data_IF_701318533011
#
_entry.id   IF_701318533011
#
_cell.length_a   1.000
_cell.length_b   1.000
_cell.length_c   1.000
_cell.angle_alpha   90.00
_cell.angle_beta   90.00
_cell.angle_gamma   90.00
#
_symmetry.space_group_name_H-M   'P 1'
#
loop_
_entity.id
_entity.type
_entity.pdbx_description
1 polymer ?
#
# COMPACT_ATOMS: atom_id res chain seq x y z
N UNK A 1 4.11 -2.60 0.97
CA UNK A 1 3.66 -1.15 2.08
C UNK A 1 4.53 0.02 1.83
N UNK A 2 6.19 -0.20 1.51
CA UNK A 2 6.97 0.74 1.69
C UNK A 2 6.60 1.76 0.48
N UNK A 3 6.52 1.15 -1.13
CA UNK A 3 5.97 2.10 -2.13
C UNK A 3 4.48 3.32 -1.51
N UNK A 4 3.99 2.77 -0.62
CA UNK A 4 2.65 3.38 -0.19
C UNK A 4 3.41 4.48 0.94
N UNK A 5 4.23 3.91 1.90
CA UNK A 5 4.77 4.98 3.04
C UNK A 5 5.72 5.89 2.60
N UNK A 6 6.44 5.54 1.49
CA UNK A 6 8.17 5.93 1.82
C UNK A 6 8.87 5.50 3.06
N UNK A 7 8.56 4.76 3.76
CA UNK A 7 9.37 4.16 4.44
C UNK A 7 9.64 2.66 4.18
N UNK A 8 10.92 2.16 4.29
CA UNK A 8 11.87 1.08 4.80
C UNK A 8 11.36 0.47 5.81
N UNK A 9 11.29 -1.01 5.70
CA UNK A 9 10.75 -1.82 6.21
C UNK A 9 11.44 -2.01 8.14
N UNK A 10 12.58 -1.91 8.11
CA UNK A 10 13.52 -1.22 9.62
C UNK A 10 13.07 -0.57 9.88
N UNK A 11 12.60 1.07 9.07
CA UNK A 11 11.83 1.55 10.14
C UNK A 11 10.21 1.52 10.56
N UNK A 12 9.86 0.87 9.97
CA UNK A 12 8.27 0.10 10.14
C UNK A 12 8.33 -0.62 11.55
N UNK A 13 9.61 -1.72 11.27
CA UNK A 13 9.69 -2.55 12.48
C UNK A 13 10.24 -1.56 14.26
N UNK A 14 10.71 -0.83 13.03
CA UNK A 14 11.13 0.10 14.76
C UNK A 14 10.30 1.05 15.15
N UNK A 15 9.15 1.37 14.76
CA UNK A 15 8.10 1.76 14.99
C UNK A 15 6.98 1.05 15.52
N UNK A 16 6.78 -0.09 14.96
CA UNK A 16 6.04 -1.21 15.89
C UNK A 16 6.25 -1.42 17.30
N UNK A 17 7.89 -1.42 17.68
CA UNK A 17 8.45 -1.63 18.69
C UNK A 17 8.29 -0.45 19.85
N UNK A 18 8.37 0.94 19.20
CA UNK A 18 8.04 2.26 20.27
C UNK A 18 7.03 2.55 20.19
N UNK A 19 5.78 2.03 19.70
CA UNK A 19 4.70 2.33 19.38
C UNK A 19 3.71 1.31 19.35
N UNK A 20 2.98 1.30 20.58
CA UNK A 20 2.38 -0.27 20.93
C UNK A 20 1.02 0.05 19.75
N UNK A 21 0.69 1.27 19.70
CA UNK A 21 -0.79 1.20 18.83
C UNK A 21 -0.84 0.99 17.40
N UNK A 22 0.48 0.39 16.98
CA UNK A 22 0.97 -0.24 15.64
C UNK A 22 1.31 -0.98 15.64
N UNK A 23 -0.04 -2.07 15.88
CA UNK A 23 0.10 -3.45 16.27
C UNK A 23 -0.33 -3.98 14.99
N UNK A 24 0.10 -4.60 13.94
CA UNK A 24 -0.57 -5.01 12.86
C UNK A 24 -1.08 -6.50 12.63
N UNK A 25 -1.84 -6.71 12.80
CA UNK A 25 -2.17 -8.50 12.67
C UNK A 25 -0.86 -9.43 12.11
N UNK A 26 -0.60 -10.61 12.49
CA UNK A 26 0.25 -11.70 11.90
C UNK A 26 -0.83 -12.52 10.92
N UNK A 27 -0.20 -13.10 10.01
CA UNK A 27 -0.56 -14.10 8.64
C UNK A 27 -0.22 -15.22 9.63
N UNK A 28 -0.59 -16.13 8.83
CA UNK A 28 -0.41 -17.65 9.61
C UNK A 28 0.97 -17.98 9.38
N UNK A 29 1.79 -17.19 8.00
CA UNK A 29 3.20 -17.48 7.68
C UNK A 29 4.05 -16.69 8.44
N UNK A 30 3.44 -15.65 9.69
CA UNK A 30 4.34 -14.59 10.55
C UNK A 30 4.48 -13.73 9.42
N UNK A 31 3.89 -12.87 8.53
CA UNK A 31 3.92 -11.47 8.00
C UNK A 31 3.08 -11.06 7.89
N UNK A 32 3.50 -9.21 8.70
CA UNK A 32 2.71 -8.39 8.92
C UNK A 32 1.49 -8.16 8.16
N UNK A 33 0.34 -7.86 8.53
CA UNK A 33 -0.54 -7.65 8.03
C UNK A 33 -1.01 -6.80 8.35
N UNK A 34 -1.29 -5.51 7.27
CA UNK A 34 -1.23 -4.24 7.46
C UNK A 34 -3.16 -3.91 7.41
N UNK A 35 -4.28 -3.48 7.99
CA UNK A 35 -4.98 -3.47 7.78
C UNK A 35 -5.66 -1.39 7.48
N UNK A 36 -6.42 -1.56 6.79
CA UNK A 36 -7.13 0.13 5.80
C UNK A 36 -6.91 1.20 7.41
N UNK A 37 -6.90 0.88 9.05
CA UNK A 37 -7.10 1.34 9.69
C UNK A 37 -5.18 1.53 10.47
N UNK A 38 -4.73 0.34 10.02
CA UNK A 38 -3.51 1.16 10.41
C UNK A 38 -2.47 1.67 9.78
N UNK A 39 -2.81 1.41 8.21
CA UNK A 39 -2.40 2.50 7.51
C UNK A 39 -2.54 3.73 7.56
N UNK A 40 -3.99 4.02 7.82
CA UNK A 40 -4.29 5.59 7.82
C UNK A 40 -3.48 6.10 9.43
N UNK A 41 -3.07 5.46 10.34
CA UNK A 41 -2.34 5.77 11.40
C UNK A 41 -0.74 5.47 11.05
N UNK A 42 -0.71 4.95 10.68
CA UNK A 42 1.11 4.99 10.30
C UNK A 42 1.59 6.03 9.52
N UNK A 43 0.14 6.69 8.22
CA UNK A 43 0.40 7.70 7.65
C UNK A 43 0.30 9.33 8.38
N UNK A 44 -0.41 9.03 9.74
CA UNK A 44 -0.34 10.05 10.71
C UNK A 44 0.53 10.40 11.53
N UNK A 45 1.36 9.03 11.74
CA UNK A 45 2.23 9.05 12.70
C UNK A 45 3.68 9.49 11.52
N UNK A 46 3.80 8.88 10.49
CA UNK A 46 5.04 9.35 9.28
C UNK A 46 4.70 11.14 9.33
N UNK A 47 3.69 11.39 9.29
CA UNK A 47 3.25 13.16 9.05
C UNK A 47 3.53 13.24 10.13
N UNK A 48 3.85 13.36 11.22
CA UNK A 48 4.14 13.92 12.70
C UNK A 48 5.34 13.81 12.96
N UNK A 49 6.07 12.72 12.51
CA UNK A 49 7.74 12.21 12.64
C UNK A 49 8.56 13.06 11.44
N UNK A 50 8.01 12.91 10.14
CA UNK A 50 8.73 12.95 8.77
C UNK A 50 8.34 15.02 8.65
N UNK A 51 6.81 15.16 8.58
CA UNK A 51 7.29 16.00 8.03
C UNK A 51 6.72 17.62 9.37
N UNK A 52 6.86 17.36 10.29
CA UNK A 52 6.46 17.91 11.98
C UNK A 52 7.57 17.81 12.71
N UNK A 53 8.77 16.84 12.38
CA UNK A 53 9.86 16.53 12.89
C UNK A 53 9.59 16.30 14.05
N UNK A 54 8.78 15.38 14.82
CA UNK A 54 8.25 15.06 16.45
C UNK A 54 9.07 13.34 16.68
N UNK A 55 9.50 13.95 17.61
CA UNK A 55 10.05 12.30 18.33
C UNK A 55 8.96 11.04 18.59
N UNK A 56 9.46 9.82 18.96
CA UNK A 56 8.16 8.97 18.79
C UNK A 56 7.46 9.21 19.97
N UNK A 57 8.06 9.23 20.63
CA UNK A 57 7.11 9.50 22.92
C UNK A 57 6.69 10.86 22.16
N UNK A 58 6.74 12.30 21.85
CA UNK A 58 6.12 13.18 21.71
C UNK A 58 4.70 12.70 20.63
N UNK A 59 5.34 11.92 19.50
CA UNK A 59 4.34 11.83 18.34
C UNK A 59 3.09 10.85 19.42
N UNK A 60 3.78 9.65 20.22
CA UNK A 60 2.31 9.23 20.62
C UNK A 60 1.36 9.94 22.26
N UNK A 61 2.02 10.77 22.40
CA UNK A 61 1.29 12.14 23.40
C UNK A 61 0.47 12.77 22.60
N UNK A 62 0.58 13.11 21.40
CA UNK A 62 -0.19 13.89 20.50
C UNK A 62 -1.27 13.06 19.90
N UNK A 63 -0.75 11.89 19.28
CA UNK A 63 -1.68 10.73 18.98
C UNK A 63 -3.10 10.65 20.44
N UNK A 64 -2.85 10.65 21.39
CA UNK A 64 -3.01 10.20 22.94
C UNK A 64 -4.00 11.76 23.05
N UNK A 65 -3.85 12.89 23.07
CA UNK A 65 -4.22 14.17 23.10
C UNK A 65 -5.53 14.14 21.65
N UNK A 66 -4.91 13.88 20.74
CA UNK A 66 -5.96 13.94 19.51
C UNK A 66 -7.17 13.07 19.48
N UNK A 67 -7.01 12.01 20.41
CA UNK A 67 -8.25 11.27 21.11
C UNK A 67 -9.44 11.74 21.92
N UNK A 68 -8.58 12.95 22.87
CA UNK A 68 -8.93 13.14 24.11
C UNK A 68 -9.49 14.73 24.58
N UNK A 69 -9.26 15.03 23.40
CA UNK A 69 -9.17 16.76 22.93
C UNK A 69 -10.76 17.54 22.69
N UNK A 70 -11.29 18.35 22.70
CA UNK A 70 -12.44 19.52 22.12
C UNK A 70 -12.10 18.52 20.45
N UNK A 71 -11.39 18.36 20.10
CA UNK A 71 -11.30 18.17 18.00
C UNK A 71 -11.37 16.79 18.22
N UNK A 72 -11.22 15.96 19.29
CA UNK A 72 -11.30 14.34 18.93
C UNK A 72 -12.73 13.85 18.12
N UNK A 73 -13.43 14.45 17.59
CA UNK A 73 -14.88 14.11 16.98
C UNK A 73 -14.29 14.24 15.32
N UNK A 74 -13.66 15.46 15.51
CA UNK A 74 -12.89 15.66 13.98
C UNK A 74 -12.01 14.71 13.50
N UNK A 75 -11.22 14.55 14.73
CA UNK A 75 -9.46 13.72 14.59
C UNK A 75 -9.89 11.97 13.79
N UNK A 76 -11.57 11.77 14.49
CA UNK A 76 -12.02 10.30 14.27
C UNK A 76 -12.79 10.46 12.78
N UNK A 77 -13.71 11.69 12.80
CA UNK A 77 -14.05 11.38 11.21
C UNK A 77 -13.22 11.92 10.08
N UNK A 78 -11.95 12.48 10.26
CA UNK A 78 -10.47 12.39 9.41
C UNK A 78 -9.76 11.16 9.13
N UNK A 79 -9.63 10.58 10.82
CA UNK A 79 -9.34 9.01 10.64
C UNK A 79 -10.42 8.42 9.69
N UNK A 80 -11.53 8.67 10.12
CA UNK A 80 -12.66 7.63 9.13
C UNK A 80 -12.27 7.57 7.57
N UNK A 81 -12.30 9.03 7.22
CA UNK A 81 -11.47 9.37 5.83
C UNK A 81 -10.53 8.78 5.10
N UNK A 82 -10.02 8.67 6.19
CA UNK A 82 -8.03 8.74 5.44
C UNK A 82 -8.28 6.61 5.40
N UNK A 83 -9.32 6.26 6.29
CA UNK A 83 -9.15 4.62 6.56
C UNK A 83 -10.23 4.58 5.34
N UNK A 84 -11.14 4.46 4.56
CA UNK A 84 -11.78 4.63 3.10
C UNK A 84 -11.22 4.97 2.38
N UNK A 85 -10.29 6.32 2.33
CA UNK A 85 -9.51 6.56 1.28
C UNK A 85 -8.35 5.34 0.99
N UNK A 86 -7.77 5.11 1.84
CA UNK A 86 -6.63 3.85 1.70
C UNK A 86 -7.42 2.25 1.08
N UNK A 87 -8.83 2.03 1.35
CA UNK A 87 -9.11 0.98 0.90
C UNK A 87 -9.73 1.01 -0.24
N UNK A 88 -10.31 2.35 -1.21
CA UNK A 88 -10.45 2.85 -1.90
C UNK A 88 -9.58 2.40 -3.06
N UNK A 89 -7.75 3.26 -2.48
CA UNK A 89 -6.68 3.04 -3.30
C UNK A 89 -6.12 1.95 -3.47
N UNK A 90 -6.66 1.02 -2.34
CA UNK A 90 -5.94 -0.73 -2.90
C UNK A 90 -7.36 -1.66 -3.97
N UNK A 91 -8.19 -0.83 -3.46
CA UNK A 91 -9.18 -1.70 -3.90
C UNK A 91 -9.03 -1.32 -5.92
N UNK A 92 -9.14 -0.02 -6.09
CA UNK A 92 -8.94 0.54 -7.30
C UNK A 92 -7.21 0.32 -8.45
N UNK A 93 -6.41 -0.24 -7.61
CA UNK A 93 -5.29 -1.00 -7.56
C UNK A 93 -5.36 -2.31 -7.72
N UNK A 94 -6.33 -3.34 -7.20
CA UNK A 94 -6.34 -4.17 -7.97
C UNK A 94 -7.06 -4.57 -8.59
N UNK A 95 -7.93 -3.60 -9.02
CA UNK A 95 -8.54 -3.89 -10.56
C UNK A 95 -7.71 -3.16 -11.60
N UNK A 96 -7.12 -2.64 -11.65
CA UNK A 96 -6.17 -1.95 -12.37
C UNK A 96 -4.93 -3.52 -12.66
N UNK A 97 -4.74 -4.02 -11.49
CA UNK A 97 -3.41 -5.51 -11.82
C UNK A 97 -4.45 -6.58 -11.99
N UNK A 98 -5.94 -6.44 -12.03
CA UNK A 98 -6.33 -7.82 -12.50
C UNK A 98 -7.05 -7.63 -14.26
N UNK A 99 -6.99 -6.00 -14.61
CA UNK A 99 -7.43 -5.71 -15.96
C UNK A 99 -5.72 -5.92 -16.70
N UNK A 100 -4.56 -5.25 -16.39
CA UNK A 100 -2.89 -6.07 -16.46
C UNK A 100 -3.00 -7.52 -16.93
N UNK A 101 -3.53 -7.99 -15.59
CA UNK A 101 -3.04 -9.75 -16.30
C UNK A 101 -3.85 -10.29 -17.05
N UNK A 102 -5.23 -9.60 -17.26
CA UNK A 102 -6.32 -10.23 -18.66
C UNK A 102 -6.09 -9.54 -20.07
N UNK A 103 -5.23 -8.41 -19.90
CA UNK A 103 -4.80 -7.55 -21.30
C UNK A 103 -3.71 -8.27 -21.71
N UNK A 104 -2.52 -8.37 -21.18
CA UNK A 104 -1.04 -9.02 -21.09
C UNK A 104 -1.41 -10.38 -22.11
N UNK A 105 -1.47 -11.30 -22.67
CA UNK A 105 -2.22 -12.70 -23.00
C UNK A 105 -2.87 -12.51 -23.89
N UNK A 106 -3.51 -11.40 -24.12
CA UNK A 106 -4.28 -10.93 -25.44
C UNK A 106 -3.66 -9.67 -26.34
N UNK A 107 -2.62 -8.93 -26.18
CA UNK A 107 -1.20 -8.59 -26.71
C UNK A 107 -0.57 -9.36 -26.81
N UNK A 108 0.52 -10.71 -26.37
CA UNK A 108 0.99 -11.72 -27.24
C UNK A 108 0.67 -11.95 -27.57
N UNK A 109 -0.90 -12.82 -28.01
CA UNK A 109 -1.59 -13.46 -28.96
C UNK A 109 -1.32 -12.52 -30.37
N UNK A 110 -2.01 -11.35 -30.41
CA UNK A 110 -2.54 -10.35 -30.60
C UNK A 110 -0.76 -10.15 -31.87
N UNK A 111 0.33 -9.87 -31.10
CA UNK A 111 1.69 -9.57 -31.65
C UNK A 111 2.34 -11.00 -32.09
N UNK A 112 2.27 -12.48 -31.98
CA UNK A 112 2.64 -13.87 -32.28
C UNK A 112 1.61 -14.47 -33.57
N UNK A 113 0.22 -13.50 -33.40
CA UNK A 113 -0.69 -14.19 -34.79
C UNK A 113 -0.14 -13.49 -36.28
N UNK A 114 0.75 -11.89 -36.08
CA UNK A 114 1.38 -11.01 -37.25
C UNK A 114 2.51 -11.21 -37.83
N UNK A 115 3.21 -12.08 -36.36
CA UNK A 115 4.66 -12.17 -37.36
C UNK A 115 4.57 -14.00 -37.90
N UNK A 116 3.67 -14.96 -37.57
CA UNK A 116 3.23 -16.13 -38.45
C UNK A 116 2.69 -16.10 -39.43
N UNK A 117 2.24 -14.79 -39.90
CA UNK A 117 1.95 -15.19 -41.75
C UNK A 117 2.83 -14.70 -42.61
N UNK A 118 4.15 -14.46 -42.31
CA UNK A 118 5.40 -14.13 -43.63
C UNK A 118 6.23 -15.31 -43.09
N UNK A 119 6.37 -16.06 -44.34
CA UNK A 119 7.46 -16.78 -44.69
C UNK A 119 6.79 -18.28 -45.32
N UNK A 120 6.61 -18.17 -46.46
CA UNK A 120 6.40 -19.95 -47.01
C UNK A 120 7.80 -20.45 -47.85
N UNK A 121 8.78 -21.16 -47.01
CA UNK A 121 9.84 -21.43 -47.20
C UNK A 121 9.92 -22.73 -48.62
N UNK A 122 9.57 -21.65 -49.24
CA UNK A 122 10.10 -22.32 -50.80
C UNK A 122 11.42 -23.03 -50.83
N UNK A 123 11.27 -24.18 -51.57
CA UNK A 123 12.02 -25.07 -51.87
C UNK A 123 13.95 -25.50 -51.45
N UNK A 124 14.53 -25.79 -51.29
CA UNK A 124 15.62 -26.18 -52.01
C UNK A 124 15.58 -27.67 -51.68
N UNK A 125 15.51 -29.14 -52.18
CA UNK A 125 16.11 -30.29 -52.87
C UNK A 125 17.11 -29.93 -52.44
N UNK A 126 18.41 -30.61 -52.40
CA UNK A 126 19.27 -31.99 -52.71
C UNK A 126 20.22 -31.90 -51.41
#
# INVERSE_FOLDING_TARGET
MERLLGLGEHVLRYWERELPILSPSRSPFGRREWSASDISLLLRVRHLVKDRGLGLSATMDRLIAERSGSGADAAASLSEVRAALVSAYFESRAIADSLCHRIEPRRIAAHNAITKTEVPLAGSER
#
